data_IF_841331246624
#
_entry.id   IF_841331246624
#
_cell.length_a   1.000
_cell.length_b   1.000
_cell.length_c   1.000
_cell.angle_alpha   90.00
_cell.angle_beta   90.00
_cell.angle_gamma   90.00
#
_symmetry.space_group_name_H-M   'P 1'
#
loop_
_entity.id
_entity.type
_entity.pdbx_description
1 polymer ?
#
# COMPACT_ATOMS: atom_id res chain seq x y z
N UNK A 1 -9.20 17.95 0.09
CA UNK A 1 -8.62 18.41 -0.85
C UNK A 1 -8.82 17.33 -1.52
N UNK A 2 -9.57 17.31 -2.87
CA UNK A 2 -9.42 16.02 -3.77
C UNK A 2 -7.79 16.44 -4.38
N UNK A 3 -7.26 15.53 -3.82
CA UNK A 3 -6.29 15.20 -4.81
C UNK A 3 -5.48 15.36 -5.98
N UNK A 4 -5.46 16.01 -6.65
CA UNK A 4 -4.66 16.16 -7.96
C UNK A 4 -4.17 15.45 -8.43
N UNK A 5 -4.90 14.22 -9.97
CA UNK A 5 -3.83 13.01 -10.20
C UNK A 5 -4.87 12.86 -10.85
N UNK A 6 -3.98 11.44 -11.57
CA UNK A 6 -4.55 10.46 -12.27
C UNK A 6 -5.38 9.09 -11.48
N UNK A 7 -7.15 9.13 -11.41
CA UNK A 7 -7.40 7.95 -10.43
C UNK A 7 -7.14 6.58 -11.61
N UNK A 8 -6.91 5.50 -10.40
CA UNK A 8 -6.33 4.10 -11.06
C UNK A 8 -7.26 3.06 -10.13
N UNK A 9 -7.27 1.57 -10.40
CA UNK A 9 -7.59 0.71 -9.92
C UNK A 9 -8.97 1.08 -9.25
N UNK A 10 -10.19 1.38 -10.11
CA UNK A 10 -11.40 1.75 -10.01
C UNK A 10 -11.94 3.00 -9.19
N UNK A 11 -10.63 3.80 -9.06
CA UNK A 11 -11.16 5.49 -8.42
C UNK A 11 -10.75 4.86 -6.78
N UNK A 12 -9.58 3.99 -6.35
CA UNK A 12 -9.58 4.12 -4.97
C UNK A 12 -7.99 4.31 -5.02
N UNK A 13 -7.07 4.44 -5.52
CA UNK A 13 -6.15 5.51 -5.78
C UNK A 13 -6.06 6.59 -6.50
N UNK A 14 -5.07 7.38 -6.49
CA UNK A 14 -4.62 8.52 -7.22
C UNK A 14 -3.24 8.61 -7.41
N UNK A 15 -2.44 9.11 -8.46
CA UNK A 15 -1.53 9.11 -8.95
C UNK A 15 -1.23 10.54 -9.00
N UNK A 16 -0.08 10.80 -8.69
CA UNK A 16 0.13 12.54 -8.65
C UNK A 16 0.44 12.93 -10.76
N UNK A 17 0.16 14.45 -10.48
CA UNK A 17 1.08 14.56 -12.24
C UNK A 17 2.45 14.18 -12.23
N UNK A 18 3.00 14.27 -13.62
CA UNK A 18 4.24 13.14 -13.75
C UNK A 18 4.12 12.12 -13.39
N UNK A 19 3.33 11.04 -13.15
CA UNK A 19 3.07 9.74 -12.78
C UNK A 19 1.74 9.31 -14.05
N UNK A 20 2.46 8.58 -15.09
CA UNK A 20 1.62 8.24 -16.58
C UNK A 20 1.12 6.66 -15.72
N UNK A 21 -0.01 6.35 -16.34
CA UNK A 21 -0.38 5.11 -15.96
C UNK A 21 -1.31 4.32 -17.31
N UNK A 22 -0.51 2.80 -16.99
CA UNK A 22 -1.46 1.52 -17.86
C UNK A 22 -1.84 0.67 -16.78
N UNK A 23 -3.70 0.60 -17.26
CA UNK A 23 -3.84 -0.28 -16.18
C UNK A 23 -4.23 -1.56 -17.38
N UNK A 24 -3.98 -2.90 -16.23
CA UNK A 24 -3.33 -4.10 -17.21
C UNK A 24 -4.97 -5.27 -16.91
N UNK A 25 -6.37 -4.08 -16.23
CA UNK A 25 -7.64 -5.09 -16.58
C UNK A 25 -7.96 -5.22 -17.44
N UNK A 26 -7.63 -4.82 -18.81
CA UNK A 26 -8.24 -5.57 -20.30
C UNK A 26 -7.13 -6.39 -20.68
N UNK A 27 -6.46 -7.12 -19.92
CA UNK A 27 -5.13 -8.17 -20.49
C UNK A 27 -4.51 -7.52 -21.73
N UNK A 28 -3.46 -8.75 -22.42
CA UNK A 28 -3.06 -8.47 -23.71
C UNK A 28 -3.56 -7.63 -24.63
N UNK A 29 -4.50 -7.92 -24.94
CA UNK A 29 -5.28 -7.75 -26.19
C UNK A 29 -5.60 -5.86 -25.82
N UNK A 30 -5.83 -5.56 -25.10
CA UNK A 30 -6.19 -4.04 -24.54
C UNK A 30 -4.65 -3.36 -24.31
N UNK A 31 -3.91 -4.47 -23.77
CA UNK A 31 -2.44 -3.69 -23.56
C UNK A 31 -1.64 -3.40 -25.09
N UNK A 32 -2.15 -4.05 -25.90
CA UNK A 32 -1.42 -4.47 -27.53
C UNK A 32 -1.90 -2.95 -28.55
N UNK A 33 -3.22 -2.27 -28.37
CA UNK A 33 -3.61 -1.77 -28.77
C UNK A 33 -4.24 -0.40 -28.25
N UNK A 34 -4.16 0.05 -26.85
CA UNK A 34 -4.17 1.07 -26.28
C UNK A 34 -3.07 1.65 -25.43
N UNK A 35 -2.71 2.74 -26.20
CA UNK A 35 -1.60 3.65 -25.06
C UNK A 35 -2.24 4.55 -24.64
N UNK A 36 -2.84 4.87 -23.32
CA UNK A 36 -3.39 6.20 -22.38
C UNK A 36 -3.12 6.82 -22.83
N UNK A 37 -3.68 8.11 -23.26
CA UNK A 37 -3.58 9.39 -24.01
C UNK A 37 -2.08 10.02 -22.64
N UNK A 38 -2.13 10.22 -21.42
CA UNK A 38 -1.07 10.46 -20.58
C UNK A 38 0.11 9.65 -20.80
N UNK A 39 0.03 8.61 -20.72
CA UNK A 39 1.04 7.79 -21.22
C UNK A 39 2.06 8.14 -22.40
N UNK A 40 0.94 8.38 -23.55
CA UNK A 40 1.47 8.56 -24.84
C UNK A 40 1.91 9.79 -24.78
N UNK A 41 1.30 10.76 -24.30
CA UNK A 41 2.29 12.20 -24.07
C UNK A 41 3.43 11.98 -23.62
N UNK A 42 4.03 11.11 -22.35
CA UNK A 42 4.83 11.49 -21.60
C UNK A 42 6.01 9.98 -22.59
N UNK A 43 5.46 9.46 -23.07
CA UNK A 43 6.36 8.30 -24.15
C UNK A 43 7.28 8.97 -25.34
N UNK A 44 6.11 10.16 -25.84
CA UNK A 44 6.31 11.40 -27.14
C UNK A 44 7.47 11.89 -26.44
N UNK A 45 6.95 12.91 -25.77
CA UNK A 45 8.20 13.90 -24.80
C UNK A 45 9.53 13.62 -24.62
N UNK A 46 9.80 12.36 -24.15
CA UNK A 46 10.69 11.48 -23.74
C UNK A 46 11.54 10.59 -24.95
N UNK A 47 10.64 10.10 -25.92
CA UNK A 47 11.50 9.70 -26.93
C UNK A 47 11.59 8.71 -26.59
N UNK A 48 10.66 7.80 -25.82
CA UNK A 48 10.20 6.01 -25.50
C UNK A 48 9.33 5.47 -26.69
N UNK A 49 8.83 5.81 -26.92
CA UNK A 49 7.57 5.21 -28.07
C UNK A 49 8.52 3.65 -28.30
N UNK A 50 9.44 4.02 -28.55
CA UNK A 50 10.01 2.41 -29.83
C UNK A 50 10.07 1.42 -28.44
N UNK A 51 10.39 1.75 -27.09
CA UNK A 51 11.10 1.21 -25.78
C UNK A 51 9.91 0.78 -25.22
N UNK A 52 9.07 1.45 -25.42
CA UNK A 52 7.42 1.16 -25.41
C UNK A 52 6.60 -0.21 -25.99
N UNK A 53 6.76 0.10 -27.10
CA UNK A 53 6.22 -0.53 -28.06
C UNK A 53 7.22 -2.26 -27.67
N UNK A 54 8.13 -2.00 -27.92
CA UNK A 54 9.28 -3.20 -27.32
C UNK A 54 8.68 -4.17 -26.17
N UNK A 55 8.63 -3.22 -25.44
CA UNK A 55 8.54 -3.86 -24.14
C UNK A 55 6.98 -4.71 -24.38
N UNK A 56 5.84 -3.55 -24.63
CA UNK A 56 4.77 -4.76 -24.43
C UNK A 56 4.47 -5.41 -25.70
N UNK A 57 5.21 -5.55 -27.14
CA UNK A 57 5.41 -6.73 -27.83
C UNK A 57 5.96 -7.83 -26.67
N UNK A 58 7.46 -7.90 -26.13
CA UNK A 58 7.73 -8.93 -25.29
C UNK A 58 6.68 -9.33 -24.36
N UNK A 59 6.20 -8.81 -23.48
CA UNK A 59 5.08 -9.22 -22.52
C UNK A 59 4.09 -9.69 -23.17
N UNK A 60 3.28 -9.21 -24.36
CA UNK A 60 2.04 -9.87 -25.09
C UNK A 60 2.70 -11.69 -25.81
N UNK A 61 3.76 -11.61 -25.69
CA UNK A 61 3.99 -12.84 -26.80
C UNK A 61 5.74 -13.97 -25.79
N UNK A 62 5.17 -13.59 -24.38
CA UNK A 62 5.34 -14.39 -23.34
C UNK A 62 4.20 -14.89 -23.21
N UNK A 63 3.90 -16.19 -23.33
CA UNK A 63 2.80 -17.22 -23.07
C UNK A 63 2.83 -17.35 -21.42
N UNK A 64 3.82 -17.02 -20.59
CA UNK A 64 3.60 -17.27 -19.34
C UNK A 64 3.34 -16.34 -18.20
N UNK A 65 2.90 -14.68 -19.29
CA UNK A 65 2.82 -13.53 -18.38
C UNK A 65 0.97 -13.82 -18.26
N UNK A 66 0.75 -14.72 -18.66
CA UNK A 66 -1.01 -14.80 -18.21
C UNK A 66 -1.28 -16.17 -18.28
N UNK A 67 -1.58 -16.73 -17.18
CA UNK A 67 -2.53 -18.02 -16.67
C UNK A 67 -3.80 -18.75 -18.12
N UNK A 68 -4.48 -19.76 -17.52
CA UNK A 68 -5.49 -19.93 -18.50
C UNK A 68 -6.80 -19.08 -18.17
N UNK A 69 -6.89 -18.49 -16.87
CA UNK A 69 -7.79 -17.82 -16.64
C UNK A 69 -7.51 -16.23 -17.02
N UNK A 70 -6.71 -15.66 -17.55
CA UNK A 70 -6.13 -14.54 -17.51
C UNK A 70 -5.78 -14.06 -16.73
N UNK A 71 -5.41 -14.07 -15.70
CA UNK A 71 -4.74 -13.88 -14.69
C UNK A 71 -3.36 -13.32 -14.89
N UNK A 72 -2.88 -12.05 -14.85
CA UNK A 72 -1.29 -12.29 -14.74
C UNK A 72 -0.09 -12.90 -13.76
N UNK A 73 0.42 -13.47 -13.92
CA UNK A 73 1.58 -13.83 -13.39
C UNK A 73 2.82 -12.86 -13.08
N UNK A 74 2.46 -12.29 -12.00
CA UNK A 74 3.41 -11.33 -11.69
C UNK A 74 4.67 -11.36 -11.39
N UNK A 75 5.64 -12.37 -11.25
CA UNK A 75 6.79 -12.30 -11.44
C UNK A 75 7.66 -12.28 -12.91
N UNK A 76 6.80 -12.94 -13.46
CA UNK A 76 6.92 -13.42 -15.06
C UNK A 76 6.80 -12.08 -16.15
N UNK A 77 5.66 -11.44 -15.42
CA UNK A 77 5.26 -9.79 -16.13
C UNK A 77 6.60 -8.77 -15.77
N UNK A 78 6.49 -8.80 -14.68
CA UNK A 78 7.82 -7.90 -13.57
C UNK A 78 9.14 -8.35 -14.55
N UNK A 79 9.36 -9.34 -14.51
CA UNK A 79 10.79 -9.85 -14.85
C UNK A 79 11.25 -9.42 -16.23
N UNK A 80 10.14 -9.25 -17.32
CA UNK A 80 10.18 -8.30 -18.41
C UNK A 80 10.17 -6.76 -18.59
N UNK A 81 9.21 -6.65 -17.89
CA UNK A 81 9.32 -5.11 -17.86
C UNK A 81 10.74 -4.46 -17.17
N UNK A 82 11.39 -5.46 -15.78
CA UNK A 82 12.71 -5.03 -15.82
C UNK A 82 13.98 -4.64 -16.76
N UNK A 83 13.76 -5.98 -17.77
CA UNK A 83 14.76 -5.81 -19.13
C UNK A 83 14.97 -4.88 -19.44
N UNK A 84 13.92 -3.87 -19.80
CA UNK A 84 13.46 -2.52 -19.77
C UNK A 84 13.63 -1.10 -19.35
N UNK A 85 13.70 -1.59 -18.00
CA UNK A 85 13.69 -0.57 -16.80
C UNK A 85 15.08 0.26 -16.79
N UNK A 86 16.08 0.19 -17.40
CA UNK A 86 17.49 0.90 -17.57
C UNK A 86 17.41 1.60 -18.77
N UNK A 87 16.61 1.15 -20.40
CA UNK A 87 16.51 2.28 -21.26
C UNK A 87 15.85 3.05 -20.87
N UNK A 88 14.29 3.12 -20.20
CA UNK A 88 13.06 3.86 -19.48
C UNK A 88 14.27 5.20 -18.17
N UNK A 89 14.75 4.70 -17.44
CA UNK A 89 15.71 5.64 -16.48
C UNK A 89 16.70 6.35 -17.20
N UNK A 90 17.08 5.95 -18.74
CA UNK A 90 18.14 6.53 -19.17
C UNK A 90 17.63 7.67 -19.33
N UNK A 91 16.58 7.53 -19.94
CA UNK A 91 15.46 9.32 -20.57
C UNK A 91 14.85 9.55 -19.34
N UNK A 92 15.06 9.17 -17.69
CA UNK A 92 14.32 10.22 -17.15
C UNK A 92 13.11 9.61 -15.96
N UNK A 93 12.74 8.11 -16.84
CA UNK A 93 12.09 7.72 -16.20
C UNK A 93 11.71 6.22 -15.60
N UNK A 94 11.16 6.36 -14.16
CA UNK A 94 11.28 4.88 -13.94
C UNK A 94 9.84 3.95 -14.07
N UNK A 95 10.30 2.94 -14.29
CA UNK A 95 8.97 2.04 -14.73
C UNK A 95 8.39 1.09 -13.00
N UNK A 96 7.39 0.98 -12.44
CA UNK A 96 6.88 0.08 -11.69
C UNK A 96 5.84 -0.27 -11.96
N UNK A 97 5.84 -1.67 -11.58
CA UNK A 97 4.66 -2.68 -11.68
C UNK A 97 3.75 -2.52 -10.29
N UNK A 98 2.10 -1.90 -10.47
CA UNK A 98 1.30 -1.86 -9.44
C UNK A 98 0.82 -3.30 -9.03
N UNK A 99 0.00 -3.32 -7.86
CA UNK A 99 -0.49 -4.38 -7.57
C UNK A 99 -1.72 -4.17 -6.10
N UNK A 100 -2.98 -4.24 -6.20
CA UNK A 100 -3.70 -3.74 -5.34
C UNK A 100 -4.01 -4.92 -5.38
N UNK A 101 -4.75 -5.67 -3.92
CA UNK A 101 -5.95 -6.60 -3.96
C UNK A 101 -6.49 -6.04 -2.74
N UNK A 102 -8.04 -6.18 -3.21
CA UNK A 102 -9.20 -5.91 -2.43
C UNK A 102 -10.13 -7.32 -2.40
N UNK A 103 -11.40 -6.80 -1.87
CA UNK A 103 -12.43 -7.80 -1.78
C UNK A 103 -12.77 -8.20 -3.11
N UNK A 104 -12.74 -7.12 -3.60
CA UNK A 104 -13.75 -6.46 -5.49
C UNK A 104 -12.54 -7.53 -6.59
N UNK A 105 -10.99 -8.23 -5.86
CA UNK A 105 -10.37 -8.65 -6.90
C UNK A 105 -9.26 -8.18 -6.49
N UNK A 106 -8.21 -8.52 -7.97
CA UNK A 106 -7.02 -7.78 -8.08
C UNK A 106 -6.90 -6.74 -9.07
N UNK A 107 -6.09 -5.27 -8.63
CA UNK A 107 -6.12 -4.81 -9.75
C UNK A 107 -4.49 -4.38 -9.76
N UNK A 108 -4.56 -4.09 -11.42
CA UNK A 108 -2.72 -4.07 -11.73
C UNK A 108 -2.55 -3.06 -12.84
N UNK A 109 -1.44 -2.08 -12.32
CA UNK A 109 -1.52 -1.25 -13.19
C UNK A 109 0.41 -0.76 -13.40
N UNK A 110 0.48 -0.19 -14.67
CA UNK A 110 2.22 0.44 -15.14
C UNK A 110 2.46 1.74 -13.82
N UNK A 111 3.39 2.05 -13.80
CA UNK A 111 2.96 3.09 -13.05
C UNK A 111 4.64 3.92 -13.89
N UNK A 112 4.53 4.69 -14.84
CA UNK A 112 5.46 5.26 -15.72
C UNK A 112 5.74 6.79 -14.91
N UNK A 113 6.68 6.77 -14.06
CA UNK A 113 7.48 8.11 -13.28
C UNK A 113 8.60 8.64 -13.94
N UNK A 114 8.11 10.35 -14.17
CA UNK A 114 8.55 11.08 -14.90
C UNK A 114 9.74 11.65 -13.75
N UNK A 115 11.15 11.52 -13.44
CA UNK A 115 11.78 11.92 -12.91
C UNK A 115 12.43 13.22 -12.47
N UNK A 116 12.26 13.66 -13.56
CA UNK A 116 12.74 14.66 -14.24
C UNK A 116 11.76 15.99 -13.30
N UNK A 117 10.40 15.67 -13.23
CA UNK A 117 9.42 16.03 -12.69
C UNK A 117 9.17 16.28 -11.05
N UNK A 118 9.23 14.67 -10.74
CA UNK A 118 8.93 14.50 -9.57
C UNK A 118 10.19 14.44 -8.56
N UNK A 119 11.49 13.96 -8.96
CA UNK A 119 13.07 13.63 -8.44
C UNK A 119 12.47 12.53 -7.78
N UNK A 120 13.43 12.10 -6.75
CA UNK A 120 13.13 11.01 -5.41
C UNK A 120 12.01 11.17 -4.72
N UNK A 121 11.13 12.51 -4.67
CA UNK A 121 10.41 12.39 -3.55
C UNK A 121 8.83 11.64 -3.79
N UNK A 122 8.80 10.83 -5.24
CA UNK A 122 7.86 10.15 -5.39
C UNK A 122 8.13 8.58 -4.92
N UNK A 123 7.42 8.29 -4.65
CA UNK A 123 7.47 6.19 -4.69
C UNK A 123 6.11 5.58 -4.50
N UNK A 124 6.24 4.48 -5.86
CA UNK A 124 4.85 4.34 -5.77
C UNK A 124 4.67 3.25 -4.63
N UNK A 125 3.23 3.43 -4.05
CA UNK A 125 3.12 2.54 -2.45
C UNK A 125 2.77 0.97 -3.09
N UNK A 126 2.36 1.23 -4.66
CA UNK A 126 1.81 -0.12 -4.60
C UNK A 126 2.25 -1.42 -5.39
N UNK A 127 4.52 -1.13 -5.58
CA UNK A 127 5.40 -1.55 -6.19
C UNK A 127 5.39 -3.14 -6.27
N UNK A 128 5.19 -4.02 -6.52
CA UNK A 128 5.51 -5.53 -6.71
C UNK A 128 6.84 -5.55 -5.62
N UNK A 129 7.60 -5.14 -6.25
CA UNK A 129 9.33 -4.98 -5.86
C UNK A 129 9.35 -4.38 -4.56
N UNK A 130 9.24 -3.25 -3.88
CA UNK A 130 8.80 -3.05 -2.59
C UNK A 130 7.97 -3.25 -1.12
N UNK A 131 7.73 -4.42 -1.61
CA UNK A 131 6.86 -5.21 -0.49
C UNK A 131 8.06 -5.49 0.89
N UNK A 132 7.84 -5.21 2.16
CA UNK A 132 8.60 -6.06 3.17
C UNK A 132 8.53 -7.30 3.31
N UNK A 133 7.40 -8.01 2.79
CA UNK A 133 6.91 -9.20 3.24
C UNK A 133 6.04 -9.51 4.32
N UNK A 134 6.24 -8.19 5.09
CA UNK A 134 5.33 -7.68 6.14
C UNK A 134 3.81 -7.86 5.74
N UNK A 135 2.55 -8.79 6.54
CA UNK A 135 1.68 -8.53 6.44
C UNK A 135 0.38 -8.65 7.05
N UNK A 136 -0.63 -8.05 7.31
CA UNK A 136 -2.09 -8.41 8.09
C UNK A 136 -3.06 -9.22 7.07
N UNK A 137 -3.33 -10.47 7.99
CA UNK A 137 -4.31 -11.33 7.16
C UNK A 137 -5.36 -10.73 7.82
N UNK A 138 -6.87 -10.23 7.03
CA UNK A 138 -7.93 -10.28 7.56
C UNK A 138 -9.07 -11.49 7.00
N UNK A 139 -9.99 -11.59 6.96
CA UNK A 139 -11.01 -12.75 6.51
C UNK A 139 -10.91 -12.95 4.89
N UNK A 140 -11.51 -11.54 4.41
CA UNK A 140 -11.26 -11.53 2.88
C UNK A 140 -10.16 -10.68 1.92
N UNK A 141 -9.07 -10.63 2.65
CA UNK A 141 -7.95 -10.17 2.46
C UNK A 141 -6.27 -10.37 2.61
N UNK A 142 -5.42 -10.34 2.42
CA UNK A 142 -3.87 -9.95 2.72
C UNK A 142 -3.83 -8.59 2.42
N UNK A 143 -3.29 -8.00 3.56
CA UNK A 143 -2.90 -6.27 3.44
C UNK A 143 -1.17 -6.36 3.44
N UNK A 144 -0.23 -5.95 1.88
CA UNK A 144 0.74 -6.01 2.06
C UNK A 144 1.08 -4.38 2.44
N UNK A 145 2.54 -4.61 2.97
CA UNK A 145 3.01 -3.20 3.33
C UNK A 145 4.29 -2.84 2.53
N UNK A 146 4.88 -1.96 2.01
CA UNK A 146 5.85 -1.66 1.52
C UNK A 146 7.31 -1.15 2.63
N UNK A 147 8.33 -1.60 1.98
CA UNK A 147 9.71 -1.17 2.80
C UNK A 147 9.79 0.42 3.30
N UNK A 148 9.91 0.80 4.66
CA UNK A 148 9.35 1.69 5.23
C UNK A 148 8.31 1.82 6.33
N UNK A 149 7.36 1.22 5.91
CA UNK A 149 6.18 0.62 6.68
C UNK A 149 6.20 -0.37 7.61
N UNK A 150 5.98 -0.20 8.98
CA UNK A 150 6.07 -1.90 9.69
C UNK A 150 4.82 -0.92 10.48
N UNK A 151 4.22 -2.40 10.61
CA UNK A 151 3.09 -1.89 11.78
C UNK A 151 2.94 -3.59 12.71
N UNK A 152 2.49 -2.90 13.74
CA UNK A 152 2.10 -3.34 14.90
C UNK A 152 0.17 -3.97 15.24
N UNK A 153 -0.26 -5.05 14.88
CA UNK A 153 -1.64 -5.69 15.23
C UNK A 153 -2.42 -5.67 16.77
N UNK A 154 -3.16 -5.05 16.35
CA UNK A 154 -3.79 -4.70 17.70
C UNK A 154 -4.87 -5.73 17.75
N UNK A 155 -4.84 -6.84 18.24
CA UNK A 155 -5.49 -7.88 18.22
C UNK A 155 -6.58 -8.14 19.39
N UNK A 156 -8.09 -8.30 19.08
CA UNK A 156 -8.92 -7.97 20.20
C UNK A 156 -9.30 -9.09 21.24
N UNK A 157 -8.90 -10.27 21.50
CA UNK A 157 -9.14 -11.31 21.86
C UNK A 157 -7.61 -12.08 22.96
N UNK A 158 -8.38 -12.62 23.72
CA UNK A 158 -7.14 -13.19 24.66
C UNK A 158 -6.25 -12.37 25.24
N UNK A 159 -5.04 -12.81 26.01
CA UNK A 159 -3.85 -11.70 26.49
C UNK A 159 -3.60 -10.80 25.70
N UNK A 160 -4.29 -9.90 24.11
CA UNK A 160 -3.64 -9.79 23.01
C UNK A 160 -2.61 -8.54 23.60
N UNK A 161 -3.20 -7.52 24.92
CA UNK A 161 -2.31 -6.42 25.31
C UNK A 161 -1.36 -6.29 26.30
N UNK A 162 -1.42 -7.47 26.35
CA UNK A 162 -0.13 -8.36 27.72
C UNK A 162 0.64 -8.73 26.57
N UNK A 163 0.17 -9.38 25.13
CA UNK A 163 1.32 -9.79 23.91
C UNK A 163 2.01 -8.31 23.64
N UNK A 164 1.03 -7.24 23.36
CA UNK A 164 1.23 -6.04 23.01
C UNK A 164 2.77 -5.32 23.67
N UNK A 165 2.81 -5.60 24.82
CA UNK A 165 3.70 -4.60 25.25
C UNK A 165 4.86 -6.05 25.92
N UNK A 166 4.84 -7.19 25.48
CA UNK A 166 5.76 -8.37 25.66
C UNK A 166 6.29 -8.27 24.32
N UNK A 167 5.57 -8.81 23.27
CA UNK A 167 6.34 -9.00 21.78
C UNK A 167 5.88 -7.64 20.71
N UNK A 168 7.17 -7.17 20.55
CA UNK A 168 7.22 -6.33 19.25
C UNK A 168 7.82 -6.97 17.81
N UNK A 169 6.71 -6.57 17.03
CA UNK A 169 7.28 -7.37 15.83
C UNK A 169 8.79 -6.57 15.03
N UNK A 170 9.07 -7.64 14.60
CA UNK A 170 10.74 -7.76 13.73
C UNK A 170 11.14 -6.20 13.09
N UNK A 171 9.85 -5.86 12.22
CA UNK A 171 9.89 -4.70 11.37
C UNK A 171 9.83 -3.51 11.99
N UNK A 172 8.86 -3.29 13.39
CA UNK A 172 8.67 -2.34 14.27
C UNK A 172 9.67 -1.85 15.31
N UNK A 173 10.47 -3.17 15.20
CA UNK A 173 11.37 -3.13 16.49
C UNK A 173 12.76 -2.58 15.71
N UNK A 174 13.04 -3.36 14.39
CA UNK A 174 13.98 -2.36 13.64
C UNK A 174 13.94 -1.29 12.94
N UNK A 175 12.71 -0.46 13.16
CA UNK A 175 12.29 0.63 12.46
C UNK A 175 12.55 1.70 14.18
N UNK A 176 11.81 1.38 15.18
CA UNK A 176 12.31 2.58 16.19
C UNK A 176 13.77 2.12 16.86
N UNK A 177 14.18 1.40 16.82
CA UNK A 177 16.08 1.33 17.13
C UNK A 177 16.57 1.85 16.28
N UNK A 178 16.59 1.66 14.44
CA UNK A 178 16.98 2.61 13.58
C UNK A 178 16.33 3.70 13.66
N UNK A 179 15.58 4.46 14.27
CA UNK A 179 15.11 6.09 14.51
C UNK A 179 15.32 6.21 16.15
N UNK A 180 15.92 5.44 16.20
CA UNK A 180 16.32 6.06 18.33
C UNK A 180 14.73 6.26 18.80
N UNK A 181 13.59 5.31 18.77
CA UNK A 181 12.51 5.36 19.05
C UNK A 181 11.88 4.87 20.31
N UNK A 182 12.87 3.76 20.59
CA UNK A 182 12.57 2.62 21.36
C UNK A 182 11.72 2.80 22.66
N UNK A 183 12.20 4.26 23.34
CA UNK A 183 11.37 4.40 24.66
C UNK A 183 9.88 5.40 24.31
N UNK A 184 9.93 5.97 23.24
CA UNK A 184 8.43 6.51 22.86
C UNK A 184 7.37 5.36 22.19
N UNK A 185 8.10 4.24 21.55
CA UNK A 185 7.36 3.22 21.51
C UNK A 185 6.64 2.29 22.65
N UNK A 186 7.55 2.13 23.09
CA UNK A 186 6.81 1.40 24.29
C UNK A 186 5.70 2.54 25.58
N UNK A 187 6.17 3.76 25.07
CA UNK A 187 5.18 4.72 25.72
C UNK A 187 3.41 4.77 25.46
N UNK A 188 4.18 4.77 24.17
CA UNK A 188 2.26 4.66 22.96
C UNK A 188 2.25 3.36 23.51
N UNK A 189 2.61 2.26 23.56
CA UNK A 189 1.91 0.78 23.68
C UNK A 189 1.39 1.02 24.87
N UNK A 190 1.78 1.53 26.07
CA UNK A 190 1.49 1.59 27.11
C UNK A 190 0.20 2.41 27.61
N UNK A 191 0.12 3.69 26.60
CA UNK A 191 -0.71 4.87 26.64
C UNK A 191 -2.58 3.93 25.75
N UNK A 192 -1.56 3.33 24.75
CA UNK A 192 -2.85 2.44 23.89
C UNK A 192 -3.76 1.26 24.79
N UNK A 193 -2.92 0.76 25.41
CA UNK A 193 -3.06 -0.68 26.07
C UNK A 193 -4.42 -0.37 27.55
N UNK A 194 -3.61 0.89 27.95
CA UNK A 194 -4.63 1.87 29.06
C UNK A 194 -6.12 2.67 28.38
N UNK A 195 -5.45 3.16 27.82
CA UNK A 195 -6.69 4.57 27.37
C UNK A 195 -7.42 4.09 26.14
N UNK A 196 -6.43 3.48 25.07
CA UNK A 196 -7.22 3.14 24.05
C UNK A 196 -8.35 2.09 23.76
N UNK A 197 -8.63 1.77 24.82
CA UNK A 197 -9.98 0.99 24.97
C UNK A 197 -11.25 1.56 25.37
N UNK A 198 -12.40 0.50 25.02
CA UNK A 198 -13.81 0.87 25.67
C UNK A 198 -14.39 0.65 26.85
N UNK A 199 -15.16 1.15 27.85
CA UNK A 199 -15.02 0.93 28.88
C UNK A 199 -15.64 -0.21 30.44
N UNK A 200 -16.38 -0.99 29.13
CA UNK A 200 -17.42 -2.16 29.61
C UNK A 200 -16.32 -3.28 29.38
N UNK A 201 -15.97 -3.80 28.40
CA UNK A 201 -15.39 -4.47 27.71
C UNK A 201 -13.88 -4.73 27.03
N UNK A 202 -13.31 -3.52 27.40
CA UNK A 202 -11.48 -3.38 27.43
C UNK A 202 -11.48 -3.95 25.71
N UNK A 203 -12.46 -3.43 24.81
CA UNK A 203 -12.41 -3.69 23.58
C UNK A 203 -11.62 -2.58 22.85
N UNK A 204 -10.57 -2.90 21.47
CA UNK A 204 -10.06 -1.47 21.51
C UNK A 204 -11.28 -0.74 20.03
N UNK A 205 -11.11 0.89 21.01
CA UNK A 205 -11.86 1.77 20.22
C UNK A 205 -11.10 2.84 19.29
N UNK A 206 -11.80 3.17 18.59
CA UNK A 206 -10.83 3.91 17.27
C UNK A 206 -10.76 5.09 17.78
N UNK A 207 -11.83 5.65 18.34
CA UNK A 207 -11.94 7.41 18.66
C UNK A 207 -10.80 7.49 19.35
N UNK A 208 -10.57 6.59 20.65
CA UNK A 208 -9.83 6.70 21.26
C UNK A 208 -8.30 5.93 21.29
N UNK A 209 -8.10 5.31 20.43
CA UNK A 209 -6.63 5.34 19.84
C UNK A 209 -6.36 6.34 19.20
N UNK A 210 -7.16 6.99 18.22
CA UNK A 210 -7.09 8.78 17.55
C UNK A 210 -6.21 9.23 18.60
N UNK A 211 -7.49 9.51 19.65
CA UNK A 211 -6.65 10.50 20.35
C UNK A 211 -5.34 10.16 21.33
N UNK A 212 -4.73 8.87 21.26
CA UNK A 212 -3.64 8.13 21.69
C UNK A 212 -2.50 8.72 21.11
N UNK A 213 -2.77 8.20 19.24
CA UNK A 213 -1.78 8.36 18.69
C UNK A 213 -1.49 10.15 18.43
N UNK A 214 -2.61 10.52 18.05
CA UNK A 214 -2.74 11.95 17.93
C UNK A 214 -1.60 12.93 19.08
N UNK A 215 -1.74 12.20 20.22
CA UNK A 215 -0.88 12.46 21.35
C UNK A 215 0.50 12.49 21.57
N UNK A 216 1.05 10.96 20.87
CA UNK A 216 2.39 10.89 20.47
C UNK A 216 3.08 10.98 19.21
N UNK A 217 2.17 11.75 18.14
CA UNK A 217 2.59 11.66 16.59
C UNK A 217 3.89 12.77 16.84
N UNK A 218 3.85 13.69 17.15
CA UNK A 218 5.23 15.16 16.96
C UNK A 218 6.14 14.30 17.65
N UNK A 219 6.22 13.25 18.46
CA UNK A 219 7.61 12.95 18.74
C UNK A 219 8.43 12.14 18.00
N UNK A 220 7.64 11.05 17.38
CA UNK A 220 7.94 10.50 16.39
C UNK A 220 8.30 10.88 14.71
N UNK A 221 7.19 11.97 14.60
CA UNK A 221 7.12 13.37 13.59
C UNK A 221 8.67 13.93 13.81
N UNK A 222 9.59 13.94 14.75
CA UNK A 222 10.92 14.95 14.64
C UNK A 222 11.66 13.88 14.24
N UNK A 223 11.96 12.50 14.47
CA UNK A 223 12.57 11.51 13.88
C UNK A 223 11.97 10.49 12.79
N UNK A 224 11.53 11.69 12.04
CA UNK A 224 11.26 11.26 10.56
C UNK A 224 10.01 9.73 9.94
N UNK A 225 9.31 9.70 11.46
CA UNK A 225 8.05 8.78 11.60
C UNK A 225 7.02 9.15 11.62
N UNK A 226 5.99 9.10 10.85
CA UNK A 226 4.76 8.98 10.93
C UNK A 226 4.27 7.95 11.84
N UNK A 227 3.52 8.39 12.71
CA UNK A 227 2.17 6.94 12.70
C UNK A 227 0.46 7.34 12.69
N UNK A 228 0.47 6.06 12.04
CA UNK A 228 -1.48 6.03 12.12
C UNK A 228 -2.17 4.92 12.81
N UNK A 229 -3.47 5.16 12.84
CA UNK A 229 -4.64 4.17 13.53
C UNK A 229 -4.71 3.95 11.95
N UNK A 230 -4.77 2.38 11.64
CA UNK A 230 -6.06 1.68 10.56
C UNK A 230 -6.26 1.17 11.32
N UNK A 231 -7.81 0.84 10.28
CA UNK A 231 -8.94 0.22 10.75
C UNK A 231 -9.83 -0.56 9.28
N UNK A 232 -10.18 -1.89 9.74
CA UNK A 232 -11.41 -2.58 8.91
C UNK A 232 -11.82 -3.17 9.30
N UNK A 233 -13.50 -3.38 8.78
CA UNK A 233 -14.86 -4.24 9.49
C UNK A 233 -14.45 -5.44 8.27
N UNK A 234 -15.33 -6.43 8.21
CA UNK A 234 -15.85 -7.22 7.59
C UNK A 234 -16.53 -7.85 7.80
N UNK A 235 -18.07 -8.35 7.38
CA UNK A 235 -18.72 -8.93 7.48
C UNK A 235 -18.82 -10.33 6.97
N UNK A 236 -18.87 -11.49 7.77
CA UNK A 236 -18.67 -13.13 7.66
C UNK A 236 -19.74 -13.69 8.12
N UNK A 237 -20.77 -13.80 6.91
CA UNK A 237 -21.76 -14.77 6.44
C UNK A 237 -21.72 -16.10 7.20
N UNK A 238 -22.18 -16.66 7.99
CA UNK A 238 -22.93 -18.38 8.03
C UNK A 238 -23.93 -18.63 7.28
N UNK A 239 -24.64 -17.92 6.45
CA UNK A 239 -25.82 -18.18 6.04
C UNK A 239 -27.12 -17.41 6.64
N UNK A 240 -27.94 -18.00 7.92
CA UNK A 240 -28.95 -16.95 8.52
C UNK A 240 -28.62 -16.19 9.42
N UNK A 241 -27.38 -15.74 10.14
CA UNK A 241 -26.63 -15.37 10.96
C UNK A 241 -25.31 -15.10 10.38
N UNK A 242 -24.47 -14.00 10.90
CA UNK A 242 -23.20 -13.85 10.16
C UNK A 242 -22.86 -12.67 11.78
N UNK A 243 -21.09 -12.35 11.63
CA UNK A 243 -20.84 -11.37 12.71
C UNK A 243 -19.67 -10.38 11.83
N UNK A 244 -19.33 -9.16 12.44
CA UNK A 244 -18.42 -8.21 11.65
C UNK A 244 -17.35 -8.52 12.66
N UNK A 245 -16.07 -8.88 12.07
CA UNK A 245 -14.40 -8.95 12.55
C UNK A 245 -14.09 -7.69 12.41
N UNK A 246 -13.66 -7.42 13.28
CA UNK A 246 -12.91 -6.37 13.74
C UNK A 246 -11.10 -6.17 12.90
N UNK A 247 -10.69 -5.64 12.50
CA UNK A 247 -9.27 -5.35 12.54
C UNK A 247 -8.69 -3.86 12.52
N UNK A 248 -7.62 -3.47 13.28
CA UNK A 248 -7.08 -2.43 13.63
C UNK A 248 -5.68 -3.05 13.82
N UNK A 249 -5.37 -1.89 13.87
CA UNK A 249 -3.50 -1.79 13.53
C UNK A 249 -3.13 -0.22 13.58
N UNK A 250 -1.51 -0.58 14.42
CA UNK A 250 -0.65 1.16 14.02
C UNK A 250 -0.17 0.97 13.07
N UNK A 251 0.30 1.77 11.73
CA UNK A 251 1.32 2.01 11.18
C UNK A 251 2.31 2.81 11.49
N UNK A 252 3.30 2.62 11.25
CA UNK A 252 5.24 3.36 11.76
C UNK A 252 5.11 3.68 10.08
N UNK A 253 5.63 5.03 9.23
CA UNK A 253 5.94 5.10 8.18
C UNK A 253 7.20 6.10 8.62
N UNK A 254 8.34 5.53 8.07
CA UNK A 254 9.81 6.32 7.87
C UNK A 254 9.34 7.13 6.54
N UNK A 255 9.36 8.51 6.71
CA UNK A 255 9.10 9.31 6.15
C UNK A 255 10.13 9.25 5.18
N UNK A 256 11.52 8.98 5.29
CA UNK A 256 12.17 9.25 3.93
C UNK A 256 12.22 7.99 3.39
N UNK A 257 12.04 6.95 3.47
CA UNK A 257 11.64 5.88 2.55
C UNK A 257 10.30 6.14 1.65
N UNK A 258 9.50 6.35 2.38
CA UNK A 258 8.01 6.87 2.04
C UNK A 258 7.46 7.75 2.22
N UNK A 259 7.62 8.67 1.75
CA UNK A 259 7.78 10.76 1.75
C UNK A 259 6.15 10.69 1.55
N UNK A 260 5.34 10.02 0.63
CA UNK A 260 4.28 9.99 0.10
C UNK A 260 3.18 9.07 0.28
N UNK A 261 3.96 8.51 0.80
CA UNK A 261 2.54 7.04 1.52
C UNK A 261 1.42 7.41 2.40
N UNK A 262 0.55 6.54 2.48
CA UNK A 262 -1.05 7.50 3.02
C UNK A 262 -1.69 5.42 3.45
N UNK A 263 -1.87 5.59 4.62
CA UNK A 263 -2.41 3.90 5.09
C UNK A 263 -4.14 3.58 4.12
N UNK A 264 -3.52 2.58 3.77
CA UNK A 264 -4.79 2.09 2.76
C UNK A 264 -6.24 2.00 3.64
N UNK A 265 -5.90 2.42 5.18
CA UNK A 265 -7.42 2.20 5.96
C UNK A 265 -7.18 3.20 7.25
N UNK A 266 -6.70 4.16 7.01
CA UNK A 266 -6.65 5.25 7.83
C UNK A 266 -8.02 5.87 8.57
N UNK A 267 -8.16 5.66 9.74
CA UNK A 267 -9.16 5.80 10.52
C UNK A 267 -9.24 7.45 10.51
N UNK A 268 -8.61 8.47 10.52
CA UNK A 268 -8.96 9.79 10.09
C UNK A 268 -9.84 10.01 9.03
N UNK A 269 -9.27 9.30 7.63
CA UNK A 269 -10.23 9.61 6.19
C UNK A 269 -10.85 8.73 5.81
N UNK A 270 -10.64 7.34 5.96
CA UNK A 270 -11.41 5.81 5.58
C UNK A 270 -12.50 5.65 6.62
N UNK A 271 -13.64 5.41 6.11
CA UNK A 271 -14.91 4.32 6.94
C UNK A 271 -14.53 3.11 7.28
N UNK A 272 -14.81 2.51 8.08
CA UNK A 272 -14.67 1.14 9.12
C UNK A 272 -15.42 0.39 7.89
N UNK A 273 -16.56 0.31 6.75
CA UNK A 273 -17.22 -0.21 6.45
C UNK A 273 -16.25 -1.20 5.18
N UNK A 274 -16.15 -2.10 5.00
CA UNK A 274 -15.88 -3.10 3.55
C UNK A 274 -17.29 -4.24 3.61
N UNK A 275 -18.21 -3.49 3.30
CA UNK A 275 -19.46 -4.58 3.08
C UNK A 275 -19.30 -4.96 2.20
N UNK A 276 -19.14 -6.49 2.00
CA UNK A 276 -19.01 -7.12 0.67
C UNK A 276 -20.33 -7.79 0.50
N UNK A 277 -21.42 -7.20 -0.27
CA UNK A 277 -22.53 -7.29 -0.75
C UNK A 277 -22.42 -8.65 -2.41
#
# INVERSE_FOLDING_TARGET
MSEEGTEVAGGKHVVPEGVAVEELNGGKKKLSKKCPPALLTLLDHKDLLEIYDAMVEAVVAESNTRGTFGKWHDKEFDSIVDIYREDFAMKGVRVALCKRKSADGTRRWLEFIDIDMLGDTYVPQYDVANYSGQAIRTVFTKLEFPKGVAVEELKQYGNARTRLKEKIPAHVQDMMTKKDLMTEYQALVDHCAEAGVGKKFKSWNITKLKEVISAHADVFEKKGVSIFVSHKQEYVSHGQSGHTEYFRWIEFVDREAQPNYHPQRDAETKGEDCVIS
#
